data_IF_284446058122
#
_entry.id   IF_284446058122
#
_cell.length_a   1.000
_cell.length_b   1.000
_cell.length_c   1.000
_cell.angle_alpha   90.00
_cell.angle_beta   90.00
_cell.angle_gamma   90.00
#
_symmetry.space_group_name_H-M   'P 1'
#
loop_
_entity.id
_entity.type
_entity.pdbx_description
1 polymer ?
#
# COMPACT_ATOMS: atom_id res chain seq x y z
N UNK A 1 -67.02 -53.22 17.05
CA UNK A 1 -68.95 -53.33 16.68
C UNK A 1 -68.91 -52.66 14.96
N UNK A 2 -69.46 -53.55 14.31
CA UNK A 2 -69.18 -53.54 12.93
C UNK A 2 -69.25 -52.57 12.27
N UNK A 3 -68.25 -53.00 11.06
CA UNK A 3 -68.37 -52.95 9.66
C UNK A 3 -69.47 -52.02 9.03
N UNK A 4 -68.92 -51.00 7.82
CA UNK A 4 -69.24 -50.66 6.40
C UNK A 4 -68.56 -49.92 5.62
N UNK A 5 -68.14 -50.45 4.64
CA UNK A 5 -67.08 -50.19 3.25
C UNK A 5 -68.47 -48.95 2.50
N UNK A 6 -68.21 -48.16 1.22
CA UNK A 6 -68.74 -48.30 0.12
C UNK A 6 -67.66 -47.48 -0.96
N UNK A 7 -67.57 -48.13 -2.24
CA UNK A 7 -66.27 -48.08 -2.91
C UNK A 7 -66.71 -46.64 -3.54
N UNK A 8 -65.84 -45.93 -4.27
CA UNK A 8 -65.41 -44.65 -4.97
C UNK A 8 -65.26 -45.15 -6.46
N UNK A 9 -66.18 -44.76 -7.19
CA UNK A 9 -66.47 -44.51 -8.83
C UNK A 9 -66.66 -43.55 -9.51
N UNK A 10 -66.48 -42.63 -9.33
CA UNK A 10 -66.40 -41.47 -10.69
C UNK A 10 -65.23 -40.76 -11.46
N UNK A 11 -65.60 -40.77 -12.87
CA UNK A 11 -65.37 -40.21 -13.69
C UNK A 11 -64.07 -39.13 -14.43
N UNK A 12 -63.00 -39.73 -15.09
CA UNK A 12 -62.56 -38.10 -15.45
C UNK A 12 -63.23 -37.25 -16.44
N UNK A 13 -62.48 -36.47 -16.11
CA UNK A 13 -62.74 -35.02 -17.17
C UNK A 13 -61.13 -34.90 -17.76
N UNK A 14 -60.70 -34.64 -18.91
CA UNK A 14 -59.83 -34.60 -19.31
C UNK A 14 -59.89 -32.78 -20.01
N UNK A 15 -58.94 -32.08 -18.83
CA UNK A 15 -58.33 -30.66 -19.10
C UNK A 15 -57.26 -30.44 -19.34
N UNK A 16 -57.50 -29.96 -21.05
CA UNK A 16 -56.50 -29.31 -21.80
C UNK A 16 -56.14 -28.24 -21.37
N UNK A 17 -54.53 -27.88 -21.12
CA UNK A 17 -53.78 -27.34 -20.21
C UNK A 17 -53.33 -26.45 -21.59
N UNK A 18 -53.57 -25.24 -21.47
CA UNK A 18 -53.29 -24.08 -23.07
C UNK A 18 -51.55 -23.71 -21.92
N UNK A 19 -50.73 -24.08 -23.62
CA UNK A 19 -49.50 -23.74 -23.65
C UNK A 19 -49.30 -22.18 -23.45
N UNK A 20 -48.89 -22.12 -21.99
CA UNK A 20 -48.26 -20.42 -22.60
C UNK A 20 -47.09 -20.00 -23.28
N UNK A 21 -46.96 -20.14 -24.44
CA UNK A 21 -46.32 -19.56 -25.55
C UNK A 21 -45.53 -18.14 -24.89
N UNK A 22 -44.36 -18.32 -24.02
CA UNK A 22 -43.38 -17.28 -23.43
C UNK A 22 -42.75 -16.76 -24.65
N UNK A 23 -43.40 -15.51 -25.18
CA UNK A 23 -42.67 -14.50 -26.20
C UNK A 23 -41.56 -14.11 -25.38
N UNK A 24 -40.41 -14.54 -25.81
CA UNK A 24 -38.96 -13.45 -25.80
C UNK A 24 -39.16 -12.64 -26.34
N UNK A 25 -39.60 -12.00 -25.22
CA UNK A 25 -39.58 -9.94 -25.36
C UNK A 25 -38.09 -9.97 -25.63
N UNK A 26 -37.43 -9.69 -26.78
CA UNK A 26 -35.87 -9.30 -26.95
C UNK A 26 -35.43 -8.52 -26.10
N UNK A 27 -34.35 -8.63 -25.17
CA UNK A 27 -33.76 -7.59 -24.62
C UNK A 27 -33.36 -6.67 -25.44
N UNK A 28 -33.94 -5.62 -25.77
CA UNK A 28 -32.78 -4.25 -26.49
C UNK A 28 -32.08 -4.03 -25.80
N UNK A 29 -30.80 -3.90 -25.99
CA UNK A 29 -29.67 -3.42 -25.62
C UNK A 29 -29.20 -2.48 -24.72
N UNK A 30 -29.40 -3.46 -23.03
CA UNK A 30 -28.91 -2.99 -22.06
C UNK A 30 -27.06 -2.90 -22.63
N UNK A 31 -26.95 -1.52 -22.49
CA UNK A 31 -25.82 -0.76 -22.47
C UNK A 31 -24.87 -1.52 -21.62
N UNK A 32 -23.62 -2.37 -21.65
CA UNK A 32 -23.36 -3.73 -20.58
C UNK A 32 -22.90 -2.43 -19.07
N UNK A 33 -22.88 -3.16 -18.24
CA UNK A 33 -22.90 -2.13 -16.73
C UNK A 33 -21.36 -1.72 -17.35
N UNK A 34 -21.29 -0.49 -16.83
CA UNK A 34 -19.82 0.09 -17.08
C UNK A 34 -19.50 1.09 -15.65
N UNK A 35 -18.21 0.95 -15.60
CA UNK A 35 -17.60 1.75 -13.83
C UNK A 35 -18.43 3.05 -13.85
N UNK A 36 -18.65 3.18 -12.37
CA UNK A 36 -19.01 4.69 -11.83
C UNK A 36 -17.76 4.77 -11.30
N UNK A 37 -17.72 6.23 -11.14
CA UNK A 37 -16.57 7.33 -10.35
C UNK A 37 -17.07 8.19 -10.00
N UNK A 38 -17.26 7.67 -8.43
CA UNK A 38 -17.33 9.15 -7.61
C UNK A 38 -15.99 10.09 -7.16
N UNK A 39 -16.46 10.99 -7.26
CA UNK A 39 -15.13 11.50 -6.42
C UNK A 39 -15.87 12.95 -4.99
N UNK A 40 -15.32 12.55 -3.88
CA UNK A 40 -15.39 12.75 -2.79
C UNK A 40 -14.05 13.78 -2.62
N UNK A 41 -14.33 14.99 -2.87
CA UNK A 41 -13.48 15.92 -2.25
C UNK A 41 -13.76 17.30 -1.43
N UNK A 42 -14.67 17.12 -1.01
CA UNK A 42 -15.25 17.71 0.13
C UNK A 42 -14.65 17.91 1.36
N UNK A 43 -14.29 19.87 2.04
CA UNK A 43 -13.31 19.60 2.90
C UNK A 43 -13.28 18.61 4.40
N UNK A 44 -14.40 17.92 4.95
CA UNK A 44 -14.38 17.19 5.50
C UNK A 44 -13.51 16.06 5.43
N UNK A 45 -13.69 15.33 4.43
CA UNK A 45 -12.81 14.31 3.88
C UNK A 45 -11.60 14.53 3.38
N UNK A 46 -11.37 16.21 2.68
CA UNK A 46 -9.90 16.11 2.51
C UNK A 46 -8.81 16.54 3.67
N UNK A 47 -9.94 17.11 5.18
CA UNK A 47 -8.82 17.44 6.01
C UNK A 47 -8.89 16.02 6.95
N UNK A 48 -9.82 14.81 6.60
CA UNK A 48 -9.04 13.78 7.58
C UNK A 48 -8.71 13.10 6.60
N UNK A 49 -8.92 12.58 5.80
CA UNK A 49 -7.86 11.98 4.67
C UNK A 49 -6.53 12.09 4.15
N UNK A 50 -6.12 13.64 3.84
CA UNK A 50 -5.26 14.51 3.39
C UNK A 50 -5.46 14.33 2.40
N UNK A 51 -6.08 13.76 1.68
CA UNK A 51 -6.14 13.71 -0.56
C UNK A 51 -7.63 13.71 -0.64
N UNK A 52 -9.04 14.09 -1.97
CA UNK A 52 -9.52 13.17 -2.09
C UNK A 52 -9.34 11.61 -2.36
N UNK A 53 -10.94 11.44 -2.49
CA UNK A 53 -11.30 9.73 -2.23
C UNK A 53 -12.11 9.80 -3.23
N UNK A 54 -11.49 8.80 -4.05
CA UNK A 54 -12.19 8.91 -5.55
C UNK A 54 -12.84 7.40 -5.61
N UNK A 55 -14.02 6.78 -5.39
CA UNK A 55 -14.47 5.50 -5.75
C UNK A 55 -14.54 4.92 -7.22
N UNK A 56 -13.98 3.92 -7.61
CA UNK A 56 -14.16 3.29 -8.94
C UNK A 56 -14.77 2.11 -8.49
N UNK A 57 -16.05 1.57 -9.04
CA UNK A 57 -17.12 0.56 -8.98
C UNK A 57 -17.86 -0.33 -10.17
N UNK A 58 -18.19 -0.96 -10.01
CA UNK A 58 -18.49 -1.55 -10.69
C UNK A 58 -17.66 -2.49 -11.60
N UNK A 59 -18.39 -2.55 -13.19
CA UNK A 59 -17.32 -3.37 -14.44
C UNK A 59 -16.36 -2.28 -14.85
N UNK A 60 -15.12 -2.72 -14.78
CA UNK A 60 -14.10 -2.10 -15.93
C UNK A 60 -14.24 -2.34 -17.16
N UNK A 61 -15.29 -1.03 -18.11
CA UNK A 61 -15.75 -1.54 -19.14
C UNK A 61 -14.05 -0.30 -20.14
N UNK A 62 -14.05 -0.82 -21.31
CA UNK A 62 -12.81 -0.15 -22.06
C UNK A 62 -12.77 1.24 -22.53
N UNK A 63 -13.97 1.62 -21.74
CA UNK A 63 -13.83 2.98 -22.07
C UNK A 63 -13.64 3.70 -20.30
N UNK A 64 -13.21 3.19 -19.43
CA UNK A 64 -12.98 3.57 -18.13
C UNK A 64 -12.21 4.06 -17.56
N UNK A 65 -10.99 3.95 -18.92
CA UNK A 65 -9.68 4.88 -18.19
C UNK A 65 -9.96 6.22 -19.04
N UNK A 66 -10.35 6.81 -20.30
CA UNK A 66 -10.88 7.53 -20.83
C UNK A 66 -11.96 8.97 -19.71
N UNK A 67 -12.51 8.15 -18.74
CA UNK A 67 -13.52 9.35 -18.22
C UNK A 67 -12.81 9.07 -16.99
N UNK A 68 -11.72 8.66 -16.60
CA UNK A 68 -10.99 8.27 -15.51
C UNK A 68 -9.73 9.89 -15.71
N UNK A 69 -9.24 9.64 -16.84
CA UNK A 69 -8.35 10.85 -17.32
C UNK A 69 -8.62 12.02 -17.32
N UNK A 70 -10.11 11.80 -18.45
CA UNK A 70 -10.46 13.42 -18.04
C UNK A 70 -10.84 13.58 -16.84
N UNK A 71 -11.28 13.26 -15.98
CA UNK A 71 -11.46 13.59 -14.74
C UNK A 71 -9.71 14.34 -14.12
N UNK A 72 -8.94 13.59 -14.29
CA UNK A 72 -7.46 14.12 -14.14
C UNK A 72 -7.27 15.45 -14.99
N UNK A 73 -7.65 15.55 -15.82
CA UNK A 73 -6.82 16.42 -16.18
C UNK A 73 -8.17 17.49 -16.52
N UNK A 74 -9.27 17.58 -16.27
CA UNK A 74 -10.27 18.91 -15.78
C UNK A 74 -9.74 19.31 -14.51
N UNK A 75 -8.87 18.51 -13.57
CA UNK A 75 -8.55 18.54 -11.91
C UNK A 75 -9.27 18.29 -11.07
N UNK A 76 -10.28 17.51 -11.56
CA UNK A 76 -11.58 17.13 -10.84
C UNK A 76 -11.12 15.94 -9.60
N UNK A 77 -10.00 15.33 -10.44
CA UNK A 77 -8.77 14.28 -9.64
C UNK A 77 -7.77 14.60 -9.66
N UNK A 78 -7.08 15.72 -8.20
CA UNK A 78 -6.11 15.42 -8.39
C UNK A 78 -4.67 14.67 -8.36
N UNK A 79 -3.21 14.84 -8.52
CA UNK A 79 -2.37 13.85 -7.98
C UNK A 79 -2.72 13.80 -6.54
N UNK A 80 -1.81 12.74 -6.25
CA UNK A 80 -1.68 12.08 -4.98
C UNK A 80 -2.79 11.73 -4.24
N UNK A 81 -4.18 11.82 -5.29
CA UNK A 81 -5.20 11.19 -4.54
C UNK A 81 -5.50 9.49 -3.89
N UNK A 82 -6.51 9.56 -3.61
CA UNK A 82 -6.60 8.19 -2.65
C UNK A 82 -7.86 7.46 -3.14
N UNK A 83 -7.36 6.20 -4.00
CA UNK A 83 -7.99 5.69 -5.52
C UNK A 83 -8.58 4.26 -4.30
N UNK A 84 -9.75 4.34 -4.24
CA UNK A 84 -10.88 2.92 -3.71
C UNK A 84 -11.20 2.04 -5.12
N UNK A 85 -10.65 0.74 -4.91
CA UNK A 85 -11.26 -0.04 -5.99
C UNK A 85 -12.33 -0.97 -5.54
N UNK A 86 -13.18 -1.14 -6.19
CA UNK A 86 -14.59 -2.39 -5.75
C UNK A 86 -15.07 -2.95 -7.52
N UNK A 87 -14.35 -3.69 -7.79
CA UNK A 87 -14.80 -4.15 -8.89
C UNK A 87 -14.25 -5.85 -9.39
N UNK A 88 -15.00 -6.71 -9.67
CA UNK A 88 -14.73 -8.37 -9.12
C UNK A 88 -14.74 -8.75 -11.26
N UNK A 89 -15.09 -7.65 -12.09
CA UNK A 89 -14.93 -8.05 -13.69
C UNK A 89 -14.31 -6.80 -14.35
N UNK A 90 -14.07 -7.07 -15.48
CA UNK A 90 -13.73 -5.97 -16.84
C UNK A 90 -12.78 -6.27 -17.61
N UNK A 91 -12.71 -5.48 -18.54
CA UNK A 91 -11.21 -5.36 -19.40
C UNK A 91 -9.84 -5.19 -19.11
N UNK A 92 -9.34 -6.51 -19.33
CA UNK A 92 -7.87 -6.14 -18.33
C UNK A 92 -6.75 -5.25 -18.96
N UNK A 93 -7.26 -4.60 -20.16
CA UNK A 93 -6.31 -3.76 -20.52
C UNK A 93 -7.08 -2.19 -20.50
N UNK A 94 -8.21 -2.06 -19.94
CA UNK A 94 -8.57 -1.32 -18.96
C UNK A 94 -8.39 -0.77 -18.02
N UNK A 95 -8.23 -2.33 -17.15
CA UNK A 95 -7.27 -2.31 -15.71
C UNK A 95 -5.79 -2.07 -15.75
N UNK A 96 -5.27 -2.21 -16.89
CA UNK A 96 -3.58 -1.86 -16.98
C UNK A 96 -3.61 -0.41 -17.47
N UNK A 97 -4.70 0.04 -18.28
CA UNK A 97 -4.18 1.59 -18.84
C UNK A 97 -4.65 2.93 -17.21
N UNK A 98 -6.12 2.36 -16.57
CA UNK A 98 -6.19 3.06 -15.22
C UNK A 98 -5.02 2.89 -14.19
N UNK A 99 -4.66 1.63 -13.96
CA UNK A 99 -3.42 1.46 -13.36
C UNK A 99 -1.95 2.36 -13.81
N UNK A 100 -1.66 2.54 -14.71
CA UNK A 100 -0.73 3.55 -15.64
C UNK A 100 -0.96 4.74 -15.26
N UNK A 101 -2.39 5.12 -15.26
CA UNK A 101 -2.68 6.86 -14.73
C UNK A 101 -2.99 6.87 -13.56
N UNK A 102 -2.86 5.83 -12.36
CA UNK A 102 -2.45 6.04 -10.99
C UNK A 102 -1.15 6.08 -10.55
N UNK A 103 0.01 5.41 -11.42
CA UNK A 103 1.09 5.65 -11.38
C UNK A 103 1.36 7.00 -11.71
N UNK A 104 1.32 7.37 -13.11
CA UNK A 104 1.27 8.77 -13.58
C UNK A 104 0.83 10.07 -12.43
N UNK A 105 0.09 9.69 -12.01
CA UNK A 105 -1.19 10.54 -10.87
C UNK A 105 -0.41 10.49 -9.32
N UNK A 106 0.69 9.71 -9.36
CA UNK A 106 0.92 9.59 -7.50
C UNK A 106 0.20 8.93 -6.95
N UNK A 107 -0.71 8.24 -7.60
CA UNK A 107 -2.11 7.83 -6.33
C UNK A 107 -1.66 6.82 -5.44
N UNK A 108 -2.56 7.10 -4.21
CA UNK A 108 -2.94 5.57 -3.57
C UNK A 108 -4.02 4.61 -3.61
N UNK A 109 -3.75 3.39 -4.22
CA UNK A 109 -4.85 2.50 -4.29
C UNK A 109 -4.77 1.42 -2.87
N UNK A 110 -6.58 1.52 -2.61
CA UNK A 110 -7.08 1.06 -1.35
C UNK A 110 -8.40 0.12 -2.27
N UNK A 111 -8.76 -0.92 -1.29
CA UNK A 111 -10.29 -1.39 -1.22
C UNK A 111 -11.31 -0.76 -0.68
N UNK A 112 -12.22 -0.50 -1.23
CA UNK A 112 -13.32 -0.13 -0.73
C UNK A 112 -14.33 0.55 -1.21
N UNK A 113 -15.73 0.24 -0.35
CA UNK A 113 -16.82 1.01 -1.52
C UNK A 113 -17.33 2.34 -1.06
N UNK A 114 -18.11 2.98 -1.67
CA UNK A 114 -18.58 4.19 -1.48
C UNK A 114 -19.45 4.24 -0.33
N UNK A 115 -19.79 5.11 0.59
CA UNK A 115 -20.30 5.11 2.05
C UNK A 115 -21.73 5.26 1.41
N UNK A 116 -23.06 4.72 1.27
CA UNK A 116 -24.36 5.68 0.86
C UNK A 116 -24.90 6.18 1.86
N UNK A 117 -25.57 7.41 2.08
CA UNK A 117 -26.36 7.60 3.01
C UNK A 117 -28.05 7.14 2.45
N UNK A 118 -28.53 6.13 3.72
CA UNK A 118 -29.62 5.88 3.37
C UNK A 118 -30.67 6.58 3.99
N UNK A 119 -32.09 6.21 3.73
CA UNK A 119 -33.11 6.49 4.82
C UNK A 119 -32.88 6.60 6.18
N UNK A 120 -32.22 5.75 6.65
CA UNK A 120 -32.04 5.49 8.12
C UNK A 120 -30.66 5.52 8.64
N UNK A 121 -29.80 6.23 8.13
CA UNK A 121 -28.34 6.39 8.50
C UNK A 121 -27.68 6.23 7.15
N UNK A 122 -26.34 5.80 7.36
CA UNK A 122 -25.23 5.16 6.55
C UNK A 122 -25.34 3.92 6.52
N UNK A 123 -25.82 3.40 5.08
CA UNK A 123 -25.91 1.99 5.33
C UNK A 123 -24.37 1.13 5.48
N UNK A 124 -24.47 0.01 6.01
CA UNK A 124 -23.36 -0.68 6.47
C UNK A 124 -21.97 -0.81 5.59
N UNK A 125 -20.78 -0.83 5.54
CA UNK A 125 -19.79 -0.60 4.29
C UNK A 125 -19.86 -2.05 4.05
N UNK A 126 -20.18 -2.41 2.99
CA UNK A 126 -19.45 -3.53 2.30
C UNK A 126 -18.33 -3.74 1.62
N UNK A 127 -18.01 -5.15 2.03
CA UNK A 127 -16.69 -5.35 1.56
C UNK A 127 -16.63 -5.24 0.12
N UNK A 128 -15.53 -4.71 -0.34
CA UNK A 128 -14.90 -4.66 -1.42
C UNK A 128 -14.08 -5.54 -1.97
N UNK A 129 -14.59 -5.91 -3.14
CA UNK A 129 -14.05 -7.00 -4.13
C UNK A 129 -13.22 -6.87 -5.35
N UNK A 130 -11.87 -7.13 -5.58
CA UNK A 130 -11.29 -6.65 -6.36
C UNK A 130 -10.37 -7.67 -6.93
N UNK A 131 -10.75 -8.30 -8.32
CA UNK A 131 -9.98 -9.79 -8.90
C UNK A 131 -10.52 -8.81 -10.76
N UNK A 132 -9.47 -9.71 -11.49
CA UNK A 132 -8.90 -9.27 -12.48
C UNK A 132 -8.19 -8.13 -12.49
N UNK A 133 -9.12 -7.64 -13.81
CA UNK A 133 -8.79 -6.01 -14.34
C UNK A 133 -8.96 -5.11 -12.96
N UNK A 134 -9.19 -5.36 -11.98
CA UNK A 134 -9.14 -4.45 -10.68
C UNK A 134 -8.24 -4.63 -9.63
N UNK A 135 -7.21 -5.79 -9.86
CA UNK A 135 -6.22 -6.20 -9.32
C UNK A 135 -5.30 -5.44 -10.00
N UNK A 136 -5.52 -5.32 -11.54
CA UNK A 136 -3.98 -4.82 -12.18
C UNK A 136 -4.19 -3.38 -11.78
N UNK A 137 -5.63 -2.76 -11.90
CA UNK A 137 -5.84 -1.35 -11.90
C UNK A 137 -5.11 -1.11 -10.23
N UNK A 138 -5.42 -1.46 -9.30
CA UNK A 138 -4.44 -1.57 -8.21
C UNK A 138 -2.97 -1.64 -7.61
N UNK A 139 -2.58 -2.41 -8.54
CA UNK A 139 -0.69 -2.36 -8.67
C UNK A 139 -0.63 -0.94 -9.59
N UNK A 140 -1.54 -0.49 -10.46
CA UNK A 140 -1.04 1.12 -10.46
C UNK A 140 -0.93 2.11 -8.96
N UNK A 141 -1.24 1.69 -8.48
CA UNK A 141 -0.97 2.53 -7.10
C UNK A 141 0.52 3.10 -6.66
N UNK A 142 1.53 4.27 -6.73
CA UNK A 142 2.07 4.25 -6.27
C UNK A 142 2.77 3.59 -4.85
N UNK A 143 1.11 4.00 -4.03
CA UNK A 143 1.50 4.01 -2.53
C UNK A 143 0.46 2.66 -2.84
N UNK A 144 0.09 1.20 -2.04
CA UNK A 144 -0.51 0.46 -2.18
C UNK A 144 -1.46 -0.33 -1.05
N UNK A 145 -2.36 -0.19 -0.54
CA UNK A 145 -2.55 -0.62 0.78
C UNK A 145 -3.41 -2.28 0.99
N UNK A 146 -2.60 -2.69 1.78
CA UNK A 146 -3.39 -4.25 1.80
C UNK A 146 -4.71 -4.35 1.90
N UNK A 147 -5.48 -5.25 1.66
CA UNK A 147 -6.57 -5.27 2.06
C UNK A 147 -6.98 -5.55 3.65
N UNK A 148 -8.33 -4.61 4.00
CA UNK A 148 -8.35 -4.98 5.70
C UNK A 148 -9.93 -5.04 5.48
N UNK A 149 -9.95 -5.48 7.05
CA UNK A 149 -11.85 -6.17 7.49
C UNK A 149 -11.92 -7.84 6.63
N UNK A 150 -13.41 -7.36 6.07
CA UNK A 150 -13.52 -8.14 5.06
C UNK A 150 -12.96 -8.01 3.58
N UNK A 151 -12.34 -6.97 2.92
CA UNK A 151 -11.95 -6.55 1.31
C UNK A 151 -11.37 -7.91 0.89
N UNK A 152 -11.35 -8.28 -0.27
CA UNK A 152 -10.84 -9.27 -0.80
C UNK A 152 -10.49 -8.84 -1.95
N UNK A 153 -8.86 -9.07 -2.09
CA UNK A 153 -8.40 -8.85 -3.55
C UNK A 153 -7.74 -10.03 -3.89
N UNK A 154 -7.36 -10.44 -5.35
CA UNK A 154 -7.67 -11.93 -5.73
C UNK A 154 -6.74 -11.68 -7.57
N UNK A 155 -5.61 -12.07 -8.03
CA UNK A 155 -4.62 -12.23 -8.82
C UNK A 155 -5.76 -13.47 -10.25
N UNK A 156 -5.92 -13.12 -11.14
CA UNK A 156 -6.39 -13.99 -12.21
C UNK A 156 -5.27 -13.63 -13.42
N UNK A 157 -4.21 -14.77 -13.42
CA UNK A 157 -3.48 -15.05 -14.09
C UNK A 157 -4.07 -15.88 -15.71
N UNK A 158 -3.86 -14.76 -16.84
CA UNK A 158 -4.13 -15.87 -17.83
C UNK A 158 -2.60 -16.43 -18.63
N UNK A 159 -2.87 -18.06 -18.31
CA UNK A 159 -1.58 -18.23 -19.08
C UNK A 159 -1.72 -18.59 -20.70
N UNK A 160 -0.97 -18.28 -21.44
CA UNK A 160 -0.67 -17.78 -22.83
C UNK A 160 -0.73 -19.16 -23.49
N UNK A 161 -2.13 -19.66 -23.10
CA UNK A 161 -2.63 -20.94 -24.26
C UNK A 161 -3.96 -20.07 -24.57
N UNK A 162 -4.02 -20.04 -26.07
CA UNK A 162 -4.98 -19.80 -27.62
C UNK A 162 -5.86 -18.27 -26.72
N UNK A 163 -4.84 -17.11 -26.94
CA UNK A 163 -5.79 -15.91 -26.54
C UNK A 163 -6.85 -16.03 -27.24
N UNK A 164 -8.02 -15.34 -27.12
CA UNK A 164 -9.23 -14.66 -27.65
C UNK A 164 -8.35 -13.24 -28.41
N UNK A 165 -8.98 -12.63 -29.20
CA UNK A 165 -8.42 -11.57 -29.59
C UNK A 165 -8.58 -10.14 -28.97
N UNK A 166 -8.80 -10.61 -28.14
CA UNK A 166 -8.79 -9.10 -26.76
C UNK A 166 -8.59 -9.43 -25.76
N UNK A 167 -7.50 -10.20 -25.39
CA UNK A 167 -6.85 -10.41 -24.25
C UNK A 167 -5.63 -10.10 -24.39
N UNK A 168 -4.92 -9.82 -23.25
CA UNK A 168 -3.32 -9.14 -23.92
C UNK A 168 -2.50 -9.99 -23.68
N UNK A 169 -1.11 -10.39 -24.75
CA UNK A 169 -0.34 -11.09 -24.44
C UNK A 169 0.29 -11.50 -22.73
N UNK A 170 0.61 -12.62 -22.75
CA UNK A 170 1.12 -12.98 -21.12
C UNK A 170 2.45 -11.75 -20.58
N UNK A 171 3.22 -11.40 -21.63
CA UNK A 171 4.77 -10.83 -21.63
C UNK A 171 3.64 -8.93 -21.85
N UNK A 172 2.94 -8.61 -22.65
CA UNK A 172 2.31 -7.38 -22.13
C UNK A 172 1.57 -7.62 -20.30
N UNK A 173 0.96 -8.06 -19.83
CA UNK A 173 1.24 -8.16 -18.38
C UNK A 173 2.36 -8.12 -17.40
N UNK A 174 3.09 -9.01 -17.64
CA UNK A 174 4.39 -8.80 -17.24
C UNK A 174 5.31 -7.75 -17.08
N UNK A 175 5.46 -7.09 -18.11
CA UNK A 175 5.74 -5.94 -18.61
C UNK A 175 5.06 -4.73 -17.63
N UNK A 176 3.80 -4.87 -17.85
CA UNK A 176 3.20 -3.75 -16.96
C UNK A 176 3.27 -4.11 -15.77
N UNK A 177 2.89 -5.35 -14.69
CA UNK A 177 3.70 -5.56 -13.24
C UNK A 177 4.74 -4.90 -13.24
N UNK A 178 6.17 -5.39 -13.76
CA UNK A 178 7.41 -4.85 -13.55
C UNK A 178 7.84 -2.90 -13.67
N UNK A 179 6.70 -2.84 -14.69
CA UNK A 179 6.63 -1.17 -14.87
C UNK A 179 6.16 -1.00 -13.83
N UNK A 180 4.93 -1.48 -12.82
CA UNK A 180 4.50 -0.41 -11.77
C UNK A 180 5.47 -1.44 -10.35
N UNK A 181 6.57 -1.78 -10.21
CA UNK A 181 7.55 -2.50 -9.84
C UNK A 181 6.93 -3.35 -8.70
N UNK A 182 6.56 -4.25 -9.45
CA UNK A 182 6.09 -5.59 -9.02
C UNK A 182 6.90 -6.59 -9.32
N UNK A 183 7.56 -7.29 -8.49
CA UNK A 183 8.52 -8.36 -8.39
C UNK A 183 7.91 -9.76 -9.28
N UNK A 184 7.95 -10.54 -10.27
CA UNK A 184 7.68 -11.50 -10.70
C UNK A 184 7.28 -12.32 -9.78
N UNK A 185 8.37 -13.02 -9.13
CA UNK A 185 8.90 -14.22 -8.83
C UNK A 185 7.94 -13.89 -7.40
N UNK A 186 7.95 -13.10 -6.40
CA UNK A 186 6.74 -12.66 -5.15
C UNK A 186 5.32 -13.02 -5.67
N UNK A 187 5.18 -13.19 -6.90
CA UNK A 187 3.85 -13.63 -7.56
C UNK A 187 3.79 -15.32 -7.54
N UNK A 188 5.01 -16.15 -8.09
CA UNK A 188 4.72 -17.39 -7.62
C UNK A 188 4.57 -18.17 -6.82
N UNK A 189 4.90 -17.70 -5.80
CA UNK A 189 4.16 -18.29 -4.37
C UNK A 189 2.56 -18.41 -4.07
N UNK A 190 2.17 -17.55 -4.88
CA UNK A 190 0.25 -17.74 -4.95
C UNK A 190 0.00 -18.83 -5.52
N UNK A 191 -0.68 -19.67 -5.03
CA UNK A 191 -0.90 -21.36 -5.99
C UNK A 191 -2.21 -20.99 -7.17
N UNK A 192 -1.31 -21.45 -7.97
CA UNK A 192 -2.19 -21.64 -9.29
C UNK A 192 -3.32 -21.72 -9.24
N UNK A 193 -4.89 -21.02 -9.30
CA UNK A 193 -6.13 -22.09 -9.29
C UNK A 193 -6.50 -22.50 -10.85
N UNK A 194 -6.97 -23.29 -11.14
CA UNK A 194 -7.51 -23.90 -12.58
C UNK A 194 -8.34 -22.97 -13.26
N UNK A 195 -8.42 -22.40 -13.87
CA UNK A 195 -9.16 -21.55 -14.95
C UNK A 195 -9.28 -19.70 -14.62
N UNK A 196 -10.13 -18.99 -15.09
CA UNK A 196 -10.90 -17.72 -14.56
C UNK A 196 -10.70 -17.50 -12.98
N UNK A 197 -10.62 -18.26 -12.50
CA UNK A 197 -10.73 -18.31 -10.46
C UNK A 197 -9.06 -17.51 -10.19
N UNK A 198 -10.04 -16.23 -9.35
CA UNK A 198 -8.82 -15.62 -8.42
C UNK A 198 -8.29 -16.34 -7.54
N UNK A 199 -6.98 -16.46 -7.14
CA UNK A 199 -6.33 -16.51 -6.57
C UNK A 199 -6.38 -15.45 -5.43
N UNK A 200 -6.98 -15.47 -4.29
CA UNK A 200 -7.12 -14.30 -3.41
C UNK A 200 -5.81 -14.63 -2.46
N UNK A 201 -5.55 -13.13 -2.54
CA UNK A 201 -4.31 -12.78 -1.64
C UNK A 201 -4.86 -12.22 -0.17
N UNK A 202 -3.84 -12.76 1.14
CA UNK A 202 -3.92 -11.87 2.30
C UNK A 202 -3.11 -10.16 2.14
N UNK A 203 -3.16 -10.56 3.24
CA UNK A 203 -2.75 -8.69 3.51
C UNK A 203 -1.12 -9.11 3.98
N UNK A 204 -0.88 -9.89 4.34
CA UNK A 204 0.61 -10.65 4.75
C UNK A 204 1.12 -10.93 3.48
N UNK A 205 0.62 -11.59 2.69
CA UNK A 205 0.84 -12.34 1.37
C UNK A 205 1.33 -11.46 0.37
N UNK A 206 0.22 -10.15 0.47
CA UNK A 206 0.56 -8.72 -0.67
C UNK A 206 1.92 -8.33 0.30
N UNK A 207 1.56 -7.85 1.47
CA UNK A 207 3.00 -7.03 2.30
C UNK A 207 4.51 -7.90 1.80
N UNK A 208 4.53 -9.09 2.27
CA UNK A 208 5.89 -9.76 1.97
C UNK A 208 6.12 -9.65 0.64
N UNK A 209 5.40 -10.12 -0.15
CA UNK A 209 5.86 -10.09 -2.15
C UNK A 209 5.99 -9.08 -2.22
N UNK A 210 5.64 -7.65 -1.60
CA UNK A 210 5.62 -6.64 -2.30
C UNK A 210 4.31 -6.02 -2.78
N UNK A 211 3.61 -6.37 -3.19
CA UNK A 211 2.46 -6.22 -3.72
C UNK A 211 1.53 -5.00 -3.14
N UNK A 212 1.86 -5.01 -2.07
CA UNK A 212 1.40 -4.00 -1.04
C UNK A 212 2.45 -3.46 -0.62
N UNK A 213 2.64 -1.88 -0.56
CA UNK A 213 4.08 -1.33 0.33
C UNK A 213 3.32 -0.68 1.63
N UNK A 214 1.90 -0.21 2.21
CA UNK A 214 1.51 0.41 3.04
C UNK A 214 2.03 1.61 3.21
N UNK A 215 1.88 2.46 1.75
CA UNK A 215 2.52 3.63 1.95
C UNK A 215 3.95 4.36 2.20
N UNK A 216 4.49 3.25 1.68
CA UNK A 216 6.28 3.22 2.16
C UNK A 216 6.94 2.49 0.53
N UNK A 217 7.61 3.45 0.06
CA UNK A 217 8.27 2.90 -1.07
C UNK A 217 10.07 2.28 -0.41
N UNK A 218 10.44 1.70 -1.51
CA UNK A 218 11.82 0.74 -1.47
C UNK A 218 12.52 1.73 -0.55
N UNK A 219 13.36 1.13 0.28
CA UNK A 219 14.53 1.83 1.21
C UNK A 219 15.82 1.96 -0.10
N UNK A 220 16.12 3.21 0.09
CA UNK A 220 17.72 3.93 -0.79
C UNK A 220 18.57 3.43 -0.02
N UNK A 221 20.13 3.38 -0.36
CA UNK A 221 20.83 3.68 0.19
C UNK A 221 22.32 4.32 -0.36
N UNK A 222 22.83 5.27 0.38
CA UNK A 222 23.56 5.31 -0.21
C UNK A 222 25.05 6.17 0.90
N UNK A 223 26.37 5.51 0.27
CA UNK A 223 27.32 5.31 1.33
C UNK A 223 28.94 5.80 0.81
N UNK A 224 29.21 6.53 0.99
CA UNK A 224 31.34 6.43 1.37
C UNK A 224 31.59 5.86 2.45
N UNK A 225 32.42 5.01 1.88
CA UNK A 225 33.26 4.00 2.40
C UNK A 225 34.57 4.34 3.02
N UNK A 226 35.31 5.57 2.57
CA UNK A 226 36.86 5.44 2.58
C UNK A 226 37.11 6.19 3.86
N UNK A 227 38.14 6.34 4.44
CA UNK A 227 38.64 7.59 5.43
C UNK A 227 38.72 8.89 4.82
N UNK A 228 38.62 9.87 5.90
CA UNK A 228 38.61 9.63 7.33
C UNK A 228 37.03 9.25 7.74
N UNK A 229 36.16 9.72 7.03
CA UNK A 229 34.77 10.15 7.48
C UNK A 229 33.84 8.67 6.84
N UNK A 230 33.95 7.50 6.96
CA UNK A 230 32.73 6.88 6.10
C UNK A 230 31.42 7.44 6.36
N UNK A 231 30.67 7.11 5.98
CA UNK A 231 28.91 7.57 5.88
C UNK A 231 28.27 6.61 5.21
N UNK A 232 26.78 6.22 5.83
CA UNK A 232 26.20 5.50 5.20
C UNK A 232 24.56 6.36 5.74
N UNK A 233 23.81 6.32 4.36
CA UNK A 233 22.76 6.97 4.33
C UNK A 233 21.80 6.02 3.72
N UNK A 234 20.55 6.21 4.72
CA UNK A 234 18.98 5.61 4.28
C UNK A 234 18.08 6.40 3.97
N UNK A 235 17.88 6.35 2.98
CA UNK A 235 16.39 7.44 2.20
C UNK A 235 15.24 6.60 2.01
N UNK A 236 13.95 6.34 2.73
CA UNK A 236 12.78 6.00 2.22
C UNK A 236 11.73 7.43 2.22
N UNK A 237 10.97 7.18 1.26
CA UNK A 237 9.19 8.53 0.79
C UNK A 237 8.60 7.55 1.49
N UNK A 238 7.57 8.16 1.96
CA UNK A 238 6.31 7.30 2.64
C UNK A 238 5.36 8.40 1.40
N UNK A 239 4.02 8.26 2.13
CA UNK A 239 2.85 9.15 1.36
C UNK A 239 2.74 10.58 2.00
N UNK A 240 3.50 10.42 3.98
CA UNK A 240 3.60 11.57 4.00
C UNK A 240 5.22 12.88 4.18
N UNK A 241 6.09 12.51 3.20
CA UNK A 241 7.15 13.01 3.34
C UNK A 241 8.24 11.74 2.75
N UNK A 242 9.10 12.56 2.91
CA UNK A 242 10.60 12.22 2.44
C UNK A 242 11.92 11.97 3.95
N UNK A 243 12.01 10.96 4.24
CA UNK A 243 12.73 10.52 5.30
C UNK A 243 14.26 9.83 5.11
N UNK A 244 14.85 10.56 6.13
CA UNK A 244 16.65 10.32 5.85
C UNK A 244 17.51 10.05 6.81
N UNK A 245 17.68 8.82 7.06
CA UNK A 245 18.76 8.66 8.14
C UNK A 245 20.41 8.34 7.55
N UNK A 246 21.25 9.66 8.53
CA UNK A 246 22.46 9.28 8.01
C UNK A 246 23.47 9.15 9.21
N UNK A 247 24.85 7.91 9.38
CA UNK A 247 25.22 7.39 10.27
C UNK A 247 26.46 7.78 9.55
N UNK A 248 27.27 8.93 10.14
CA UNK A 248 28.55 8.75 9.80
C UNK A 248 29.71 8.73 11.05
N UNK A 249 30.60 7.83 10.28
CA UNK A 249 31.56 7.69 11.05
C UNK A 249 32.82 9.01 11.47
N UNK A 250 33.52 9.48 12.34
CA UNK A 250 34.91 10.02 12.60
C UNK A 250 35.95 9.03 13.80
N UNK A 251 36.58 9.40 13.97
CA UNK A 251 37.54 9.20 14.90
C UNK A 251 37.51 9.16 15.99
N UNK A 252 37.13 8.44 16.81
CA UNK A 252 36.12 8.35 18.33
C UNK A 252 35.38 8.92 18.70
N UNK A 253 34.07 8.55 17.58
CA UNK A 253 32.70 9.12 17.17
C UNK A 253 32.03 8.73 16.11
N UNK A 254 30.44 8.49 16.50
CA UNK A 254 29.50 7.95 15.41
C UNK A 254 28.19 9.25 15.77
N UNK A 255 27.87 9.59 14.62
CA UNK A 255 26.72 10.39 14.91
C UNK A 255 25.85 9.82 13.82
N UNK A 256 24.63 10.22 13.95
CA UNK A 256 23.21 9.62 13.99
C UNK A 256 22.22 11.02 13.57
N UNK A 257 22.29 11.41 12.59
CA UNK A 257 21.20 12.09 11.61
C UNK A 257 20.07 11.58 11.09
N UNK A 258 19.25 12.17 11.71
CA UNK A 258 17.57 12.49 11.24
C UNK A 258 17.33 13.64 10.29
N UNK A 259 16.84 13.59 9.11
CA UNK A 259 16.02 14.36 8.36
C UNK A 259 14.65 13.96 7.57
N UNK A 260 13.63 14.74 8.11
CA UNK A 260 12.22 14.69 8.43
C UNK A 260 12.01 15.88 7.21
N UNK A 261 12.18 15.44 6.20
CA UNK A 261 11.88 16.41 4.90
C UNK A 261 9.99 16.65 4.31
N UNK A 262 10.01 17.84 5.47
CA UNK A 262 8.36 17.91 5.51
C UNK A 262 8.21 19.56 4.87
N UNK A 263 8.90 20.05 4.63
CA UNK A 263 8.85 21.93 4.19
C UNK A 263 8.64 22.41 5.72
N UNK A 264 9.23 24.07 4.87
CA UNK A 264 9.91 25.10 6.02
C UNK A 264 8.33 25.09 7.17
N UNK A 265 7.21 25.20 6.67
CA UNK A 265 5.94 25.78 7.50
C UNK A 265 5.83 24.44 8.32
N UNK A 266 6.35 23.18 7.87
CA UNK A 266 5.77 22.13 8.89
C UNK A 266 6.50 21.89 9.74
N UNK A 267 8.03 22.21 9.13
CA UNK A 267 9.17 21.51 9.91
C UNK A 267 8.74 22.66 11.45
N UNK A 268 8.57 23.62 11.05
CA UNK A 268 8.51 24.72 11.69
C UNK A 268 7.57 24.64 13.21
N UNK A 269 6.52 24.16 12.46
CA UNK A 269 5.50 23.70 13.36
C UNK A 269 5.66 22.41 14.71
N UNK A 270 6.51 21.65 13.93
CA UNK A 270 6.68 20.01 14.68
C UNK A 270 7.74 20.44 15.68
N UNK A 271 8.75 21.45 15.74
CA UNK A 271 9.61 21.48 16.42
C UNK A 271 8.70 22.29 17.20
N UNK A 272 8.31 23.45 17.29
CA UNK A 272 7.28 24.66 18.10
C UNK A 272 6.68 23.59 18.90
N UNK A 273 6.17 22.31 18.59
CA UNK A 273 5.40 21.63 19.64
C UNK A 273 6.49 20.56 20.03
N UNK A 274 7.39 20.63 20.37
CA UNK A 274 8.51 19.35 20.37
C UNK A 274 8.26 19.38 21.98
N UNK A 275 7.98 18.05 22.59
CA UNK A 275 8.15 17.79 24.45
C UNK A 275 9.65 16.79 24.48
N UNK A 276 9.79 15.99 23.53
CA UNK A 276 11.35 15.05 23.15
C UNK A 276 11.41 14.66 21.81
N UNK A 277 12.69 14.32 21.65
CA UNK A 277 13.01 13.66 20.57
C UNK A 277 14.29 12.64 20.51
N UNK A 278 13.75 11.33 19.92
CA UNK A 278 14.49 10.15 20.10
C UNK A 278 14.70 8.91 19.25
N UNK A 279 15.57 8.10 18.93
CA UNK A 279 15.60 7.35 18.11
C UNK A 279 14.79 6.15 18.71
N UNK A 280 14.46 5.25 17.55
CA UNK A 280 14.15 3.78 18.22
C UNK A 280 14.83 2.59 17.48
N UNK A 281 15.37 1.91 18.26
CA UNK A 281 15.66 0.12 17.71
C UNK A 281 14.59 -0.75 18.12
N UNK A 282 14.34 -1.27 16.80
CA UNK A 282 13.48 -2.50 17.13
C UNK A 282 12.74 -2.10 17.97
N UNK A 283 11.89 -0.63 18.20
CA UNK A 283 10.55 -0.11 18.92
C UNK A 283 11.10 0.05 19.96
N UNK A 284 12.23 0.82 20.62
CA UNK A 284 12.64 0.62 22.06
C UNK A 284 13.31 1.80 22.09
N UNK A 285 12.77 2.76 22.26
CA UNK A 285 13.44 4.26 22.40
C UNK A 285 14.85 4.07 22.73
N UNK A 286 15.81 4.84 22.04
CA UNK A 286 17.30 5.18 22.66
C UNK A 286 17.40 6.62 22.16
N UNK A 287 18.65 7.35 22.59
CA UNK A 287 18.64 8.36 22.43
C UNK A 287 18.14 9.78 23.23
N UNK A 288 17.15 8.77 23.96
CA UNK A 288 16.40 10.24 23.86
C UNK A 288 16.54 11.60 24.77
N UNK A 289 16.45 12.77 23.93
CA UNK A 289 16.38 13.94 24.74
C UNK A 289 15.27 14.88 24.84
N UNK A 290 15.13 15.63 25.74
CA UNK A 290 14.15 16.74 25.86
C UNK A 290 14.41 17.94 24.98
N UNK A 291 12.75 18.62 25.02
CA UNK A 291 12.67 19.66 24.29
C UNK A 291 13.93 20.76 23.74
N UNK A 292 13.57 20.79 22.39
CA UNK A 292 14.75 21.81 21.83
C UNK A 292 16.13 21.23 21.25
N UNK A 293 16.43 19.29 21.49
CA UNK A 293 16.89 18.86 20.82
C UNK A 293 17.17 18.62 19.08
N UNK A 294 15.56 18.87 18.15
CA UNK A 294 15.55 18.59 17.13
C UNK A 294 15.83 20.20 16.38
N UNK A 295 15.59 20.33 15.53
CA UNK A 295 16.37 21.82 14.25
C UNK A 295 15.44 21.57 13.64
N UNK A 296 15.83 22.79 12.80
CA UNK A 296 14.63 22.88 11.41
C UNK A 296 16.12 23.23 10.26
N UNK A 297 16.41 22.38 9.02
CA UNK A 297 17.36 22.37 8.71
C UNK A 297 16.79 22.48 7.44
N UNK A 298 16.46 23.65 6.33
CA UNK A 298 16.84 23.12 4.74
C UNK A 298 15.20 22.89 4.36
N UNK A 299 13.69 23.18 5.76
CA UNK A 299 12.96 22.66 5.85
C UNK A 299 12.49 20.94 6.31
N UNK A 300 13.89 20.59 6.61
CA UNK A 300 13.24 19.11 7.37
C UNK A 300 13.49 19.82 9.01
N UNK A 301 12.79 18.61 9.49
CA UNK A 301 13.23 18.47 10.63
C UNK A 301 14.40 17.09 11.26
N UNK A 302 15.64 18.05 12.12
CA UNK A 302 16.70 17.40 11.95
C UNK A 302 16.90 17.12 13.66
N UNK A 303 17.26 15.89 13.74
CA UNK A 303 17.64 14.98 14.81
C UNK A 303 18.99 14.56 14.72
N UNK A 304 20.16 14.96 15.21
CA UNK A 304 21.52 14.95 15.56
C UNK A 304 22.10 14.00 16.87
N UNK A 305 22.38 13.08 17.05
CA UNK A 305 23.10 12.56 18.25
C UNK A 305 24.29 11.91 18.28
N UNK A 306 25.16 11.77 18.77
CA UNK A 306 25.95 10.76 19.31
C UNK A 306 25.30 9.24 19.46
N UNK A 307 26.00 8.29 18.46
CA UNK A 307 25.54 6.85 18.44
C UNK A 307 26.82 5.78 18.89
N UNK A 308 26.02 5.09 20.46
CA UNK A 308 27.28 4.57 20.81
C UNK A 308 28.10 3.48 19.96
N UNK A 309 29.65 3.65 19.75
CA UNK A 309 29.80 2.67 18.64
C UNK A 309 29.66 1.38 19.25
N UNK A 310 29.89 0.45 20.47
CA UNK A 310 29.09 -0.52 20.96
C UNK A 310 27.97 -1.12 20.46
N UNK A 311 27.31 -0.10 20.37
CA UNK A 311 25.94 -0.51 19.46
C UNK A 311 25.88 -0.07 18.28
N UNK A 312 27.05 -0.03 17.03
CA UNK A 312 27.10 -0.26 16.17
C UNK A 312 26.73 -1.77 15.44
N UNK A 313 27.32 -2.26 16.03
CA UNK A 313 26.95 -4.02 16.60
C UNK A 313 25.75 -4.57 15.98
N UNK A 314 24.76 -3.57 16.76
CA UNK A 314 23.57 -4.27 16.53
C UNK A 314 22.62 -3.62 15.87
N UNK A 315 22.93 -2.79 14.94
CA UNK A 315 22.13 -2.89 14.20
C UNK A 315 22.26 -3.70 12.66
N UNK A 316 23.38 -4.23 12.86
CA UNK A 316 23.91 -5.57 11.93
C UNK A 316 22.31 -6.25 12.15
N UNK A 317 21.98 -7.22 13.02
CA UNK A 317 21.23 -7.45 13.71
C UNK A 317 19.20 -7.12 13.84
N UNK A 318 19.49 -6.19 14.05
CA UNK A 318 18.22 -5.03 14.16
C UNK A 318 17.27 -5.01 12.89
N UNK A 319 16.44 -5.67 13.05
CA UNK A 319 14.95 -5.51 12.58
C UNK A 319 14.98 -4.01 12.08
N UNK A 320 14.66 -3.02 12.92
CA UNK A 320 14.17 -1.25 12.77
C UNK A 320 14.95 -0.68 13.19
N UNK A 321 15.38 0.98 12.38
CA UNK A 321 15.22 1.74 13.07
C UNK A 321 14.56 3.11 12.76
N UNK A 322 14.25 3.89 13.69
CA UNK A 322 13.46 4.66 13.89
C UNK A 322 13.66 6.19 14.29
N UNK A 323 13.62 7.51 13.99
CA UNK A 323 13.45 8.89 14.13
C UNK A 323 12.19 9.51 14.58
N UNK A 324 12.29 10.11 16.04
CA UNK A 324 11.01 10.74 16.09
C UNK A 324 11.06 11.83 17.17
N UNK A 325 9.95 12.76 17.01
CA UNK A 325 9.93 14.19 17.55
C UNK A 325 7.90 13.67 17.99
N UNK A 326 8.22 13.61 19.50
CA UNK A 326 7.24 13.48 20.52
C UNK A 326 6.40 14.72 20.28
N UNK A 327 5.02 15.31 20.60
CA UNK A 327 4.23 15.95 20.89
C UNK A 327 4.09 16.16 22.17
N UNK A 328 3.26 17.09 22.59
CA UNK A 328 2.04 17.07 23.60
C UNK A 328 1.49 15.97 24.31
N UNK A 329 1.09 15.26 23.63
CA UNK A 329 0.14 13.78 23.48
C UNK A 329 1.33 12.73 22.96
N UNK A 330 1.22 11.75 23.62
CA UNK A 330 2.14 10.87 23.19
C UNK A 330 1.29 10.18 21.91
N UNK A 331 0.36 10.28 21.74
CA UNK A 331 -0.48 9.89 20.51
C UNK A 331 0.13 10.44 18.90
N UNK A 332 0.86 11.76 18.97
CA UNK A 332 1.60 12.42 17.77
C UNK A 332 2.80 12.33 18.38
N UNK A 333 3.50 11.49 17.45
CA UNK A 333 4.58 11.85 16.83
C UNK A 333 5.17 11.90 15.55
N UNK A 334 6.16 12.64 14.92
CA UNK A 334 6.59 12.91 14.12
C UNK A 334 7.95 12.47 13.83
N UNK A 335 8.18 11.82 12.07
CA UNK A 335 9.45 11.10 11.76
C UNK A 335 8.92 9.81 11.80
N UNK A 336 9.77 8.57 11.11
CA UNK A 336 9.58 7.30 10.42
C UNK A 336 10.49 6.42 11.01
N UNK A 337 9.92 5.01 10.55
CA UNK A 337 10.77 3.84 11.03
C UNK A 337 11.17 3.07 9.75
N UNK A 338 12.63 2.82 9.47
CA UNK A 338 12.92 2.23 8.67
C UNK A 338 13.13 1.14 8.75
N UNK A 339 12.81 -0.11 7.83
CA UNK A 339 13.10 -1.62 8.26
C UNK A 339 13.90 -2.19 7.22
N UNK A 340 15.46 -1.84 8.21
CA UNK A 340 16.44 -2.28 7.52
C UNK A 340 16.89 -3.40 7.08
N UNK A 341 16.39 -4.93 6.96
CA UNK A 341 16.32 -5.53 5.88
C UNK A 341 16.97 -5.72 4.41
N UNK A 342 16.58 -4.77 3.97
CA UNK A 342 17.01 -4.50 2.39
C UNK A 342 18.71 -3.39 2.39
N UNK A 343 18.18 -3.10 3.48
CA UNK A 343 20.01 -2.55 3.39
C UNK A 343 21.33 -3.29 4.69
N UNK A 344 20.93 -4.57 4.89
CA UNK A 344 21.48 -5.27 5.45
C UNK A 344 23.51 -5.07 5.28
N UNK A 345 23.82 -5.46 3.90
CA UNK A 345 24.57 -5.65 2.89
C UNK A 345 25.28 -3.87 3.37
N UNK A 346 24.38 -3.28 3.16
CA UNK A 346 25.39 -1.64 2.99
C UNK A 346 25.76 -1.11 5.07
N UNK A 347 24.49 -1.64 5.67
CA UNK A 347 25.05 -1.80 6.97
C UNK A 347 26.33 -2.15 7.31
N UNK A 348 26.69 -3.53 6.92
CA UNK A 348 27.90 -4.20 7.55
C UNK A 348 28.91 -4.03 6.66
N UNK A 349 29.11 -3.39 5.16
CA UNK A 349 29.92 -2.49 4.50
C UNK A 349 30.51 -1.49 5.47
N UNK A 350 29.69 -0.72 5.55
CA UNK A 350 29.65 1.11 6.33
C UNK A 350 30.10 0.32 8.06
N UNK A 351 29.66 -0.65 8.61
CA UNK A 351 30.18 -1.16 10.07
C UNK A 351 32.01 -1.53 9.64
N UNK A 352 32.07 -2.12 8.96
CA UNK A 352 33.33 -2.73 8.68
C UNK A 352 34.38 -1.16 8.25
N UNK A 353 33.60 -0.54 7.13
CA UNK A 353 34.69 0.54 6.74
C UNK A 353 34.42 1.74 7.92
N UNK A 354 33.93 1.83 9.53
CA UNK A 354 34.08 2.89 10.13
C UNK A 354 35.13 1.88 11.31
N UNK A 355 35.24 0.38 11.63
CA UNK A 355 35.70 0.06 12.17
C UNK A 355 37.21 0.55 11.78
N UNK A 356 37.85 0.19 10.50
CA UNK A 356 38.54 0.66 9.66
C UNK A 356 39.66 2.76 9.95
N UNK A 357 37.87 2.77 9.93
CA UNK A 357 38.42 4.64 9.85
C UNK A 357 38.63 5.16 11.88
N UNK A 358 38.11 4.54 12.22
CA UNK A 358 38.35 4.33 13.90
C UNK A 358 38.11 3.40 14.68
N UNK A 359 38.93 2.67 15.23
CA UNK A 359 38.97 1.70 16.00
C UNK A 359 38.43 1.94 17.60
N UNK A 360 37.21 1.14 18.16
CA UNK A 360 36.88 1.62 18.97
C UNK A 360 37.62 0.81 20.12
N UNK A 361 37.88 1.23 21.62
CA UNK A 361 38.31 0.54 22.45
C UNK A 361 37.48 -0.29 23.14
N UNK A 362 38.22 -1.94 22.13
CA UNK A 362 37.37 -3.13 22.71
C UNK A 362 36.77 -3.14 24.52
N UNK A 363 36.54 -3.24 25.17
CA UNK A 363 36.05 -3.53 26.76
C UNK A 363 36.83 -5.10 27.24
N UNK A 364 38.08 -4.41 28.29
CA UNK A 364 39.00 -5.10 28.47
C UNK A 364 37.67 -6.36 29.29
N UNK A 365 38.32 -7.68 28.89
CA UNK A 365 37.37 -8.74 29.78
C UNK A 365 37.41 -8.65 30.97
N UNK A 366 36.56 -8.89 31.85
CA UNK A 366 36.61 -8.98 32.96
C UNK A 366 37.66 -10.05 34.28
N UNK A 367 38.64 -9.82 34.40
CA UNK A 367 40.02 -10.39 34.99
C UNK A 367 39.01 -11.56 35.61
N UNK A 368 39.25 -12.90 35.73
CA UNK A 368 38.34 -13.88 36.59
C UNK A 368 39.68 -13.54 37.58
N UNK A 369 38.85 -12.65 38.65
CA UNK A 369 39.26 -12.84 40.22
C UNK A 369 39.65 -14.45 40.70
#
# INVERSE_FOLDING_TARGET
MACRGLLLLIAGLAGTVPAHGTTARGSGNATPPRMAIQVNDDRMTVTMAGAPQIYLYGVIDADAPQRFEALVKSGKIPPGSDVYLNSAQGDLAAGMALGRLFRAGAMTTHLGTPRRKGRAGYRGIKAAVCSGACTYAYFGGLYRWAPTGSDRIGLIRHQAAGAAPNQPASGETDAYLKSMGIALDGLALAPTSPGDSPTWLTADQMTVAGLANNGRLPLKTKSWLLPPAPFLELQQDDRDGSHRLVLQCRPGSVTLTAYDLVGATRARQIVAHETRSYFEVDRQEVLVEPRGAARVVDGAVVITRLYPPAGLGHLLSSRSLGAWVGGRRSAFRYGATFVLYPARHAIKDFYNACWRAAPWPVKPSPKKG
#
